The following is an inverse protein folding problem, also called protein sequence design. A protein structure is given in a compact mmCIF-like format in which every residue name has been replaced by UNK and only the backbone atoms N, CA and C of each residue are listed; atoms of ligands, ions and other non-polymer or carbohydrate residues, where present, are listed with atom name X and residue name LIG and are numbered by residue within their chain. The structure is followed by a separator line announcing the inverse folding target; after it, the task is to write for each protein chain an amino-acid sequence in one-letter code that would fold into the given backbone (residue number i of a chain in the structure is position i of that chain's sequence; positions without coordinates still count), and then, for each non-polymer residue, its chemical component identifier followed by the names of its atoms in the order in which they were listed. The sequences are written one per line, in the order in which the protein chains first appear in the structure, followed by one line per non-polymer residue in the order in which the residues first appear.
data_IF_566785915375
#
_entry.id   IF_566785915375
#
_cell.length_a   1.000
_cell.length_b   1.000
_cell.length_c   1.000
_cell.angle_alpha   90.00
_cell.angle_beta   90.00
_cell.angle_gamma   90.00
#
_symmetry.space_group_name_H-M   'P 1'
#
loop_
_entity.id
_entity.type
_entity.pdbx_description
1 polymer ?
#
# COMPACT_ATOMS: atom_id res chain seq x y z
N UNK A 1 4.23 -17.92 -21.52
CA UNK A 1 4.44 -16.75 -19.64
C UNK A 1 6.01 -16.52 -19.79
N UNK A 2 6.67 -15.33 -19.66
CA UNK A 2 7.98 -15.17 -19.94
C UNK A 2 8.74 -15.56 -18.54
N UNK A 3 9.98 -16.35 -18.86
CA UNK A 3 10.44 -16.79 -17.41
C UNK A 3 10.69 -15.76 -16.14
N UNK A 4 10.76 -14.36 -17.12
CA UNK A 4 11.13 -13.51 -16.22
C UNK A 4 9.75 -12.60 -15.40
N UNK A 5 9.25 -12.80 -16.13
CA UNK A 5 7.49 -12.18 -15.59
C UNK A 5 7.47 -13.40 -14.42
N UNK A 6 7.26 -15.03 -14.45
CA UNK A 6 7.16 -15.49 -13.40
C UNK A 6 8.32 -15.22 -11.91
N UNK A 7 9.36 -15.10 -12.44
CA UNK A 7 10.27 -14.51 -11.69
C UNK A 7 9.85 -13.25 -10.17
N UNK A 8 9.25 -12.26 -11.31
CA UNK A 8 9.02 -11.05 -11.11
C UNK A 8 8.05 -11.30 -9.74
N UNK A 9 7.08 -11.56 -10.47
CA UNK A 9 5.71 -12.84 -9.74
C UNK A 9 6.33 -13.33 -8.32
N UNK A 10 7.44 -14.40 -7.98
CA UNK A 10 7.41 -14.86 -7.43
C UNK A 10 7.98 -13.94 -6.05
N UNK A 11 9.03 -12.97 -6.73
CA UNK A 11 9.45 -11.79 -5.62
C UNK A 11 8.57 -11.11 -5.65
N UNK A 12 6.86 -10.44 -5.71
CA UNK A 12 6.20 -9.66 -5.42
C UNK A 12 5.21 -10.90 -4.26
N UNK A 13 5.37 -12.00 -4.62
CA UNK A 13 4.33 -12.77 -3.77
C UNK A 13 5.12 -13.07 -2.38
N UNK A 14 6.54 -13.09 -2.41
CA UNK A 14 7.48 -13.20 -1.51
C UNK A 14 7.34 -12.04 -0.89
N UNK A 15 7.22 -10.74 -1.15
CA UNK A 15 7.36 -9.84 -0.76
C UNK A 15 6.41 -9.49 0.47
N UNK A 16 5.14 -9.72 -0.62
CA UNK A 16 3.44 -9.61 0.49
C UNK A 16 3.83 -10.39 1.70
N UNK A 17 3.82 -11.47 1.25
CA UNK A 17 4.17 -12.77 2.43
C UNK A 17 5.38 -12.39 3.03
N UNK A 18 6.24 -11.92 3.43
CA UNK A 18 7.02 -11.16 4.48
C UNK A 18 6.36 -9.81 5.19
N UNK A 19 5.71 -9.44 4.28
CA UNK A 19 4.90 -8.11 5.13
C UNK A 19 4.21 -8.64 5.78
N UNK A 20 3.35 -9.73 5.51
CA UNK A 20 1.79 -10.15 6.40
C UNK A 20 2.47 -11.10 7.56
N UNK A 21 3.65 -11.84 7.34
CA UNK A 21 4.29 -12.53 8.21
C UNK A 21 4.89 -11.74 9.22
N UNK A 22 5.48 -10.10 8.96
CA UNK A 22 5.75 -9.50 10.00
C UNK A 22 4.68 -8.47 10.95
N UNK A 23 3.44 -8.52 10.36
CA UNK A 23 2.23 -7.70 10.48
C UNK A 23 1.46 -8.57 12.08
N UNK A 24 1.71 -9.76 11.23
CA UNK A 24 0.90 -10.88 12.04
C UNK A 24 1.77 -11.82 13.38
N UNK A 25 2.92 -10.93 13.70
CA UNK A 25 3.83 -11.81 14.89
C UNK A 25 2.56 -10.34 16.30
N UNK A 26 2.59 -11.10 17.44
CA UNK A 26 2.17 -10.27 18.22
C UNK A 26 2.56 -9.39 18.86
N UNK A 27 3.73 -8.92 18.19
CA UNK A 27 4.88 -7.70 18.74
C UNK A 27 5.38 -6.95 18.13
N UNK A 28 4.91 -7.40 16.70
CA UNK A 28 6.11 -6.08 15.74
C UNK A 28 6.47 -4.72 15.85
N UNK A 29 7.43 -4.74 16.03
CA UNK A 29 8.42 -3.05 16.01
C UNK A 29 7.99 -2.52 14.51
N UNK A 30 7.30 -1.85 15.08
CA UNK A 30 6.15 -0.57 13.46
C UNK A 30 6.96 0.32 13.73
N UNK A 31 7.62 0.79 14.64
CA UNK A 31 8.57 2.16 14.97
C UNK A 31 9.82 2.10 13.74
N UNK A 32 10.66 0.45 13.97
CA UNK A 32 11.86 0.03 13.78
C UNK A 32 11.52 0.23 12.18
N UNK A 33 10.43 -0.58 11.69
CA UNK A 33 10.02 -0.53 10.68
C UNK A 33 9.80 0.49 9.64
N UNK A 34 8.89 1.57 10.25
CA UNK A 34 8.88 2.96 9.91
C UNK A 34 10.00 3.35 9.74
N UNK A 35 11.22 3.88 10.77
CA UNK A 35 12.53 4.15 10.76
C UNK A 35 13.39 3.77 9.65
N UNK A 36 13.56 2.61 9.54
CA UNK A 36 13.88 1.83 8.14
C UNK A 36 13.81 1.87 6.77
N UNK A 37 12.02 2.47 6.49
CA UNK A 37 11.89 3.27 5.27
C UNK A 37 11.91 4.55 5.08
N UNK A 38 11.72 5.71 6.53
CA UNK A 38 12.03 6.98 6.36
C UNK A 38 13.19 7.37 6.65
N UNK A 39 13.57 6.72 7.37
CA UNK A 39 15.08 7.44 7.58
C UNK A 39 16.77 6.78 7.16
N UNK A 40 16.39 5.59 6.77
CA UNK A 40 17.55 4.26 5.78
C UNK A 40 17.55 3.88 4.76
N UNK A 41 16.43 4.53 4.00
CA UNK A 41 15.70 3.69 2.87
C UNK A 41 16.11 4.80 1.63
N UNK A 42 17.30 4.87 0.19
CA UNK A 42 17.38 5.64 -0.69
C UNK A 42 15.76 6.66 -0.87
N UNK A 43 15.78 8.13 -1.05
CA UNK A 43 14.38 8.79 -1.15
C UNK A 43 13.86 8.20 -2.84
N UNK A 44 14.35 7.73 -3.39
CA UNK A 44 14.10 6.92 -4.91
C UNK A 44 13.43 5.71 -4.28
N UNK A 45 13.95 5.38 -3.75
CA UNK A 45 13.13 3.53 -3.02
C UNK A 45 11.95 4.06 -2.19
N UNK A 46 12.21 4.93 -1.46
CA UNK A 46 10.70 5.85 -0.81
C UNK A 46 10.00 5.86 -1.57
N UNK A 47 10.04 6.95 -2.60
CA UNK A 47 9.04 6.95 -3.57
C UNK A 47 8.11 6.26 -4.05
N UNK A 48 9.16 4.82 -4.35
CA UNK A 48 8.48 3.76 -5.05
C UNK A 48 7.75 3.15 -4.09
N UNK A 49 8.26 2.84 -2.78
CA UNK A 49 7.28 2.31 -1.53
C UNK A 49 6.11 2.80 -0.98
N UNK A 50 6.33 4.21 -1.32
CA UNK A 50 4.53 5.23 -1.67
C UNK A 50 3.79 4.32 -2.33
N UNK A 51 4.40 4.76 -3.89
CA UNK A 51 3.91 4.19 -5.19
C UNK A 51 2.76 2.49 -4.72
N UNK A 52 3.59 1.80 -3.96
CA UNK A 52 2.89 0.89 -3.79
C UNK A 52 1.89 1.03 -2.61
N UNK A 53 2.33 1.57 -1.08
CA UNK A 53 0.99 2.23 -0.73
C UNK A 53 -0.48 2.68 -1.14
N UNK A 54 -0.17 3.29 -2.05
CA UNK A 54 -1.13 4.19 -2.57
C UNK A 54 -2.00 3.44 -3.80
N UNK A 55 -1.39 2.46 -4.65
CA UNK A 55 -1.72 1.11 -4.91
C UNK A 55 -2.83 0.27 -4.10
N UNK A 56 -2.22 -0.15 -2.41
CA UNK A 56 -2.74 -0.85 -1.81
C UNK A 56 -4.66 -0.05 -1.05
N UNK A 57 -4.26 1.23 -0.95
CA UNK A 57 -5.11 2.00 -0.60
C UNK A 57 -6.42 2.06 -1.92
N UNK A 58 -6.24 2.03 -2.83
CA UNK A 58 -7.43 2.44 -4.38
C UNK A 58 -7.42 0.84 -4.10
N UNK A 59 -7.05 -0.24 -4.11
CA UNK A 59 -7.43 -1.33 -4.32
C UNK A 59 -8.66 -1.80 -2.93
N UNK A 60 -7.86 -1.08 -1.93
CA UNK A 60 -9.12 -1.01 -0.50
C UNK A 60 -10.15 -0.69 -1.20
N UNK A 61 -10.35 1.06 -1.47
CA UNK A 61 -11.13 1.76 -1.96
C UNK A 61 -12.12 1.07 -2.85
N UNK A 62 -11.53 0.23 -3.89
CA UNK A 62 -12.13 -0.51 -5.02
C UNK A 62 -12.67 -1.66 -4.36
N UNK A 63 -12.31 -2.32 -3.44
CA UNK A 63 -13.39 -3.49 -2.26
C UNK A 63 -14.34 -2.80 -2.05
N UNK A 64 -14.42 -1.70 -1.62
CA UNK A 64 -15.54 -1.47 -0.33
C UNK A 64 -16.57 -0.74 -1.49
N UNK A 65 -16.20 -0.01 -2.64
CA UNK A 65 -17.32 0.03 -3.75
C UNK A 65 -18.01 -0.59 -4.35
N UNK A 66 -17.46 -2.24 -4.56
CA UNK A 66 -17.98 -3.25 -5.32
C UNK A 66 -18.26 -3.98 -3.64
N UNK A 67 -18.71 -3.84 -2.63
CA UNK A 67 -18.99 -4.57 -1.72
C UNK A 67 -18.08 -5.80 -1.33
N UNK A 68 -16.77 -6.01 -1.48
CA UNK A 68 -16.00 -7.17 -2.21
C UNK A 68 -14.98 -6.97 -0.47
N UNK A 69 -15.57 -6.58 0.99
CA UNK A 69 -15.03 -6.72 1.81
C UNK A 69 -15.88 -7.76 3.04
N UNK A 70 -15.23 -7.51 4.15
CA UNK A 70 -15.90 -8.92 5.39
C UNK A 70 -15.55 -7.65 6.60
N UNK A 71 -16.34 -8.01 7.53
CA UNK A 71 -16.67 -7.29 8.58
C UNK A 71 -15.61 -6.61 9.40
N UNK A 72 -14.59 -7.42 8.87
CA UNK A 72 -12.61 -7.20 10.17
C UNK A 72 -12.23 -6.18 9.16
N UNK A 73 -12.50 -5.95 7.65
CA UNK A 73 -11.83 -5.13 7.11
C UNK A 73 -12.30 -3.86 6.52
N UNK A 74 -13.93 -3.97 6.75
CA UNK A 74 -15.14 -2.71 6.75
C UNK A 74 -14.13 -1.18 6.84
N UNK A 75 -13.76 -1.21 7.86
CA UNK A 75 -13.28 0.22 9.04
C UNK A 75 -11.99 0.50 7.66
N UNK A 76 -11.46 -0.73 6.97
CA UNK A 76 -9.69 0.01 6.53
C UNK A 76 -10.66 0.01 4.96
N UNK A 77 -11.12 -0.36 4.66
CA UNK A 77 -11.69 -0.26 2.74
C UNK A 77 -12.34 1.03 2.89
N UNK A 78 -13.42 1.39 3.73
CA UNK A 78 -14.14 2.63 4.15
C UNK A 78 -13.02 3.96 3.78
N UNK A 79 -11.91 3.61 5.12
CA UNK A 79 -11.10 5.05 4.98
C UNK A 79 -10.76 5.01 3.77
N UNK A 80 -9.87 3.47 2.71
CA UNK A 80 -9.05 3.90 1.83
C UNK A 80 -10.36 4.51 0.83
N UNK A 81 -11.23 4.07 0.97
CA UNK A 81 -12.15 4.77 -0.19
C UNK A 81 -12.48 6.26 0.38
N UNK A 82 -12.51 6.91 1.25
CA UNK A 82 -12.56 8.57 1.97
C UNK A 82 -11.80 9.21 1.13
N UNK A 83 -10.45 8.20 1.51
CA UNK A 83 -8.89 9.22 0.95
C UNK A 83 -8.83 9.04 -0.59
N UNK A 84 -9.41 8.04 -1.14
CA UNK A 84 -9.79 8.11 -2.48
C UNK A 84 -10.18 8.92 -3.36
N UNK A 85 -11.50 8.96 -2.74
CA UNK A 85 -12.42 10.51 -2.83
C UNK A 85 -12.14 11.57 -2.20
N UNK A 86 -10.95 11.59 -1.62
CA UNK A 86 -10.46 13.55 -1.41
C UNK A 86 -9.67 13.72 -2.07
N UNK A 87 -8.39 12.34 -2.71
CA UNK A 87 -7.63 12.83 -3.84
C UNK A 87 -8.10 12.85 -5.41
N UNK A 88 -9.44 12.17 -5.42
CA UNK A 88 -9.94 12.20 -6.70
C UNK A 88 -10.28 13.41 -6.85
N UNK A 89 -11.31 14.02 -6.01
CA UNK A 89 -11.84 15.74 -5.83
C UNK A 89 -11.12 16.50 -5.75
N UNK A 90 -9.78 17.21 -5.05
CA UNK A 90 -8.91 18.02 -4.42
C UNK A 90 -7.56 17.69 -6.11
N UNK A 91 -7.42 16.43 -6.57
CA UNK A 91 -6.51 16.10 -7.34
C UNK A 91 -6.54 15.51 -8.81
N UNK A 92 -7.80 15.68 -9.40
CA UNK A 92 -8.15 14.84 -10.36
C UNK A 92 -7.71 13.37 -10.32
N UNK A 93 -7.96 12.34 -9.25
CA UNK A 93 -7.15 11.44 -9.08
C UNK A 93 -5.84 11.28 -9.27
N UNK A 94 -4.94 12.22 -9.19
CA UNK A 94 -3.42 12.26 -9.53
C UNK A 94 -2.89 11.98 -8.37
N UNK A 95 -2.39 11.06 -8.16
CA UNK A 95 -1.56 10.62 -6.95
C UNK A 95 -0.37 10.68 -7.10
N UNK A 96 0.07 11.25 -8.58
CA UNK A 96 1.93 11.51 -8.47
C UNK A 96 2.06 13.08 -8.03
N UNK A 97 1.39 13.72 -8.03
CA UNK A 97 1.33 15.14 -7.17
C UNK A 97 0.83 15.12 -6.14
N UNK A 98 1.53 14.41 -4.90
CA UNK A 98 1.29 15.07 -3.53
C UNK A 98 2.33 16.68 -3.28
N UNK A 99 0.87 16.91 -2.99
CA UNK A 99 1.69 18.78 -2.46
C UNK A 99 3.25 18.55 -1.94
N UNK A 100 4.15 19.20 -2.67
CA UNK A 100 4.82 19.62 -1.78
C UNK A 100 4.84 20.80 -0.63
N UNK A 101 4.70 20.95 0.81
CA UNK A 101 4.87 21.71 1.84
C UNK A 101 5.77 22.76 1.76
#
# INVERSE_FOLDING_TARGET
MNLYDETRRKEAEWAANALEKFVNSYTYDVNTFIDKIVCRTHRTLQQSIGGLVFALIRKWAEMYRKDMYDLRNEQLCQVCHNIDETMTQEYNGDWTTLPTI
#
